data_IF_375346745659
#
_entry.id   IF_375346745659
#
_cell.length_a   1.000
_cell.length_b   1.000
_cell.length_c   1.000
_cell.angle_alpha   90.00
_cell.angle_beta   90.00
_cell.angle_gamma   90.00
#
_symmetry.space_group_name_H-M   'P 1'
#
loop_
_entity.id
_entity.type
_entity.pdbx_description
1 polymer ?
#
# COMPACT_ATOMS: atom_id res chain seq x y z
N UNK A 1 -25.98 -5.78 -38.77
CA UNK A 1 -24.68 -6.61 -38.67
C UNK A 1 -23.33 -6.24 -37.76
N UNK A 2 -23.25 -7.28 -36.51
CA UNK A 2 -23.09 -7.24 -35.19
C UNK A 2 -21.48 -6.33 -35.00
N UNK A 3 -21.72 -5.43 -33.99
CA UNK A 3 -20.13 -4.88 -33.92
C UNK A 3 -18.99 -5.31 -33.09
N UNK A 4 -18.04 -6.07 -33.79
CA UNK A 4 -16.54 -6.59 -33.86
C UNK A 4 -16.17 -6.04 -32.64
N UNK A 5 -16.24 -6.27 -31.35
CA UNK A 5 -15.58 -5.87 -30.13
C UNK A 5 -14.63 -6.53 -30.34
N UNK A 6 -12.95 -5.90 -30.35
CA UNK A 6 -12.14 -6.75 -30.67
C UNK A 6 -11.04 -6.25 -31.40
N UNK A 7 -11.25 -5.18 -32.25
CA UNK A 7 -9.88 -4.87 -33.41
C UNK A 7 -9.60 -3.48 -32.96
N UNK A 8 -8.01 -3.17 -32.97
CA UNK A 8 -7.31 -2.16 -32.57
C UNK A 8 -7.31 -1.21 -33.18
N UNK A 9 -8.48 0.13 -33.00
CA UNK A 9 -8.37 1.00 -33.53
C UNK A 9 -6.75 1.87 -33.46
N UNK A 10 -6.39 2.82 -34.13
CA UNK A 10 -5.59 3.62 -34.00
C UNK A 10 -6.11 4.55 -33.12
N UNK A 11 -5.48 5.30 -32.75
CA UNK A 11 -5.38 6.65 -31.42
C UNK A 11 -6.11 8.05 -31.78
N UNK A 12 -5.91 8.06 -33.37
CA UNK A 12 -6.71 8.92 -33.93
C UNK A 12 -7.80 8.56 -34.20
N UNK A 13 -8.54 6.99 -34.69
CA UNK A 13 -9.91 6.82 -34.45
C UNK A 13 -10.54 6.62 -33.55
N UNK A 14 -9.88 6.59 -31.80
CA UNK A 14 -10.35 6.35 -30.84
C UNK A 14 -10.56 7.46 -30.46
N UNK A 15 -9.90 8.95 -30.38
CA UNK A 15 -10.11 9.66 -29.82
C UNK A 15 -11.34 10.64 -30.38
N UNK A 16 -11.59 10.29 -32.02
CA UNK A 16 -12.98 10.50 -32.58
C UNK A 16 -14.05 9.99 -32.38
N UNK A 17 -13.98 8.84 -31.44
CA UNK A 17 -15.06 7.81 -31.60
C UNK A 17 -15.62 6.96 -32.79
N UNK A 18 -14.21 7.05 -34.10
CA UNK A 18 -14.71 6.45 -34.80
C UNK A 18 -14.55 4.97 -35.18
N UNK A 19 -14.96 4.22 -36.70
CA UNK A 19 -14.36 3.17 -36.77
C UNK A 19 -13.00 2.88 -37.38
N UNK A 20 -12.28 2.35 -37.26
CA UNK A 20 -11.04 2.47 -37.65
C UNK A 20 -10.68 1.32 -39.05
N UNK A 21 -10.71 1.32 -40.15
CA UNK A 21 -10.49 0.69 -40.93
C UNK A 21 -9.02 -0.40 -41.09
N UNK A 22 -8.17 -0.12 -40.24
CA UNK A 22 -6.84 -0.52 -39.66
C UNK A 22 -5.72 -0.96 -40.62
N UNK A 23 -5.97 0.01 -41.58
CA UNK A 23 -4.30 -0.04 -42.71
C UNK A 23 -3.45 0.51 -42.42
N UNK A 24 -2.51 -0.06 -42.10
CA UNK A 24 -0.91 0.16 -41.46
C UNK A 24 -0.33 1.11 -42.75
N UNK A 25 0.56 2.31 -42.69
CA UNK A 25 0.95 2.49 -41.64
C UNK A 25 0.23 3.94 -40.90
N UNK A 26 -0.74 4.06 -42.21
CA UNK A 26 -1.68 5.21 -41.72
C UNK A 26 -3.05 4.58 -42.37
N UNK A 27 -4.11 4.73 -41.07
CA UNK A 27 -5.28 4.73 -41.48
C UNK A 27 -6.34 5.15 -42.19
N UNK A 28 -7.37 4.83 -43.89
CA UNK A 28 -7.59 5.47 -44.64
C UNK A 28 -8.78 6.94 -43.99
N UNK A 29 -8.81 6.54 -43.17
CA UNK A 29 -9.83 7.99 -41.87
C UNK A 29 -8.62 9.57 -41.39
N UNK A 30 -7.41 8.26 -41.29
CA UNK A 30 -6.61 9.36 -40.50
C UNK A 30 -5.53 10.38 -41.84
N UNK A 31 -5.68 9.07 -42.91
CA UNK A 31 -4.86 9.56 -44.66
C UNK A 31 -6.15 11.23 -44.97
N UNK A 32 -7.63 10.52 -45.00
CA UNK A 32 -8.44 11.51 -45.59
C UNK A 32 -8.42 12.75 -44.66
N UNK A 33 -8.37 12.81 -43.55
CA UNK A 33 -8.45 13.59 -42.33
C UNK A 33 -6.96 14.79 -42.40
N UNK A 34 -6.20 14.43 -42.61
CA UNK A 34 -4.41 14.77 -43.08
C UNK A 34 -3.88 14.91 -41.67
N UNK A 35 -4.50 13.83 -40.68
CA UNK A 35 -3.96 13.58 -39.08
C UNK A 35 -3.14 12.85 -38.75
N UNK A 36 -2.06 13.27 -37.83
CA UNK A 36 -1.18 11.90 -37.43
C UNK A 36 -2.17 10.60 -36.68
N UNK A 37 -1.38 9.44 -37.45
CA UNK A 37 -1.81 8.47 -37.14
C UNK A 37 -1.03 7.46 -36.62
N UNK A 38 -1.39 7.38 -35.15
CA UNK A 38 -0.35 6.76 -33.82
C UNK A 38 -1.41 5.27 -33.67
N UNK A 39 -0.89 4.02 -33.68
CA UNK A 39 -0.93 3.03 -33.29
C UNK A 39 -0.54 2.19 -31.71
N UNK A 40 -1.55 2.30 -30.57
CA UNK A 40 -1.42 1.90 -29.67
C UNK A 40 -0.43 1.12 -29.27
N UNK A 41 0.89 1.51 -28.48
CA UNK A 41 1.55 0.15 -27.92
C UNK A 41 -0.03 -0.78 -27.43
N UNK A 42 0.49 -2.14 -27.34
CA UNK A 42 -0.03 -3.27 -26.96
C UNK A 42 0.33 -3.18 -25.22
N UNK A 43 -0.27 -2.49 -24.90
CA UNK A 43 0.01 -2.77 -23.17
C UNK A 43 -0.35 -3.86 -23.28
N UNK A 44 0.15 -4.69 -22.30
CA UNK A 44 -0.24 -5.93 -21.75
C UNK A 44 -0.97 -5.25 -20.63
N UNK A 45 -2.19 -6.08 -20.34
CA UNK A 45 -3.61 -5.78 -19.69
C UNK A 45 -2.74 -6.01 -18.34
N UNK A 46 -2.51 -5.10 -16.91
CA UNK A 46 -2.42 -5.70 -15.70
C UNK A 46 -2.96 -7.11 -15.09
N UNK A 47 -2.47 -7.52 -14.15
CA UNK A 47 -3.26 -8.46 -13.53
C UNK A 47 -4.73 -7.83 -13.43
N UNK A 48 -5.80 -9.49 -13.40
CA UNK A 48 -7.41 -8.83 -13.27
C UNK A 48 -7.82 -7.95 -11.98
N UNK A 49 -8.31 -7.03 -12.05
CA UNK A 49 -8.52 -5.71 -11.41
C UNK A 49 -9.22 -6.15 -9.59
N UNK A 50 -8.48 -6.03 -9.03
CA UNK A 50 -8.79 -6.57 -7.22
C UNK A 50 -7.83 -8.12 -7.13
N UNK A 51 -7.46 -8.74 -7.93
CA UNK A 51 -6.44 -9.31 -7.70
C UNK A 51 -5.07 -8.98 -6.77
N UNK A 52 -4.81 -7.83 -6.71
CA UNK A 52 -3.70 -7.12 -5.89
C UNK A 52 -4.56 -7.26 -4.42
N UNK A 53 -5.75 -7.01 -4.37
CA UNK A 53 -6.40 -6.58 -3.31
C UNK A 53 -6.52 -8.23 -2.42
N UNK A 54 -7.15 -8.74 -3.15
CA UNK A 54 -7.05 -10.38 -2.83
C UNK A 54 -5.61 -10.96 -2.33
N UNK A 55 -4.52 -10.79 -3.31
CA UNK A 55 -3.46 -11.31 -2.56
C UNK A 55 -2.82 -10.83 -1.32
N UNK A 56 -2.92 -8.87 -1.21
CA UNK A 56 -2.64 -8.57 -0.27
C UNK A 56 -3.22 -8.97 1.10
N UNK A 57 -5.08 -9.24 1.53
CA UNK A 57 -5.44 -9.93 2.07
C UNK A 57 -4.89 -11.11 2.57
N UNK A 58 -5.18 -12.15 2.00
CA UNK A 58 -4.53 -13.40 2.06
C UNK A 58 -2.85 -13.09 2.55
N UNK A 59 -2.52 -12.64 2.08
CA UNK A 59 -0.99 -12.40 2.54
C UNK A 59 -0.88 -11.88 4.25
N UNK A 60 -1.47 -10.83 4.29
CA UNK A 60 -2.17 -10.52 6.02
C UNK A 60 -2.56 -11.80 6.87
N UNK A 61 -2.99 -12.68 6.12
CA UNK A 61 -3.61 -13.61 6.48
C UNK A 61 -2.92 -14.64 7.24
N UNK A 62 -1.80 -14.67 6.24
CA UNK A 62 -0.62 -15.70 6.45
C UNK A 62 0.13 -15.15 7.74
N UNK A 63 0.52 -13.82 7.40
CA UNK A 63 1.28 -13.29 8.57
C UNK A 63 1.01 -13.34 9.90
N UNK A 64 -0.38 -12.64 10.13
CA UNK A 64 -0.59 -13.12 11.58
C UNK A 64 -1.19 -14.87 11.98
N UNK A 65 -1.18 -15.83 11.12
CA UNK A 65 -0.86 -16.85 11.66
C UNK A 65 0.52 -17.34 11.63
N UNK A 66 1.40 -16.52 10.98
CA UNK A 66 2.63 -16.89 11.39
C UNK A 66 2.63 -16.04 12.52
N UNK A 67 2.54 -15.17 12.97
CA UNK A 67 3.06 -14.38 14.39
C UNK A 67 2.43 -15.20 15.61
N UNK A 68 1.51 -16.07 15.59
CA UNK A 68 0.53 -16.56 16.29
C UNK A 68 1.46 -17.77 16.80
N UNK A 69 2.06 -18.87 15.39
CA UNK A 69 2.88 -19.96 15.21
C UNK A 69 4.03 -19.24 16.42
N UNK A 70 4.69 -18.65 15.76
CA UNK A 70 5.80 -17.55 16.70
C UNK A 70 5.63 -17.68 18.46
N UNK A 71 4.73 -17.49 18.58
CA UNK A 71 4.42 -16.87 20.16
C UNK A 71 4.02 -18.27 21.18
N UNK A 72 3.91 -19.35 20.02
CA UNK A 72 3.67 -20.87 20.73
C UNK A 72 4.70 -21.95 20.73
N UNK A 73 5.53 -21.14 19.93
CA UNK A 73 6.66 -22.61 19.47
C UNK A 73 8.05 -21.79 20.63
N UNK A 74 8.71 -23.06 21.05
CA UNK A 74 10.40 -22.29 21.80
C UNK A 74 11.15 -21.95 20.62
N UNK A 75 11.94 -21.22 21.06
CA UNK A 75 13.13 -19.97 19.91
C UNK A 75 14.00 -21.70 19.53
N UNK A 76 14.10 -22.72 20.20
CA UNK A 76 14.87 -23.37 19.97
C UNK A 76 14.90 -24.58 18.71
N UNK A 77 12.90 -24.62 18.40
CA UNK A 77 12.50 -25.36 17.74
C UNK A 77 12.37 -24.51 16.43
N UNK A 78 12.28 -22.96 16.66
CA UNK A 78 12.47 -22.38 15.41
C UNK A 78 13.63 -22.26 14.94
N UNK A 79 14.88 -22.51 15.46
CA UNK A 79 15.91 -22.71 15.01
C UNK A 79 16.41 -24.19 13.97
N UNK A 80 15.90 -25.03 14.71
CA UNK A 80 15.90 -26.35 14.35
C UNK A 80 15.42 -26.49 12.73
N UNK A 81 13.92 -25.96 12.84
CA UNK A 81 13.23 -25.67 11.74
C UNK A 81 13.87 -24.93 10.58
N UNK A 82 15.03 -23.81 10.69
CA UNK A 82 15.96 -23.38 9.71
C UNK A 82 16.98 -24.73 9.81
N UNK A 83 17.32 -25.28 10.76
CA UNK A 83 18.67 -26.09 10.34
C UNK A 83 18.66 -27.24 9.77
N UNK A 84 17.40 -27.73 10.32
CA UNK A 84 16.76 -29.07 9.57
C UNK A 84 16.41 -28.82 7.91
N UNK A 85 15.95 -27.81 7.91
CA UNK A 85 15.36 -27.59 6.52
C UNK A 85 16.78 -27.33 4.87
N UNK A 86 17.64 -27.30 5.74
CA UNK A 86 19.02 -26.88 4.78
C UNK A 86 18.87 -27.75 3.63
N UNK A 87 18.21 -27.72 2.34
CA UNK A 87 19.24 -27.85 1.62
C UNK A 87 19.34 -26.13 0.52
N UNK A 88 20.55 -25.58 1.01
CA UNK A 88 20.95 -24.58 0.01
C UNK A 88 21.88 -24.99 -1.35
N UNK A 89 21.32 -24.79 -2.30
CA UNK A 89 21.65 -24.42 -3.53
C UNK A 89 21.05 -23.30 -4.37
N UNK A 90 19.29 -23.09 -4.18
CA UNK A 90 18.59 -21.98 -5.53
C UNK A 90 18.55 -21.26 -5.05
N UNK A 91 18.77 -20.56 -3.27
CA UNK A 91 18.51 -19.02 -3.42
C UNK A 91 19.35 -18.44 -4.00
N UNK A 92 20.08 -18.70 -4.36
CA UNK A 92 21.59 -17.56 -4.57
C UNK A 92 21.79 -17.77 -6.05
N UNK A 93 20.95 -18.53 -6.81
CA UNK A 93 20.94 -18.52 -8.44
C UNK A 93 19.56 -17.81 -8.62
N UNK A 94 18.44 -18.19 -8.20
CA UNK A 94 16.92 -17.63 -8.25
C UNK A 94 17.07 -16.20 -8.09
N UNK A 95 17.53 -15.36 -7.43
CA UNK A 95 17.47 -13.71 -7.47
C UNK A 95 18.40 -13.13 -8.84
N UNK A 96 19.33 -14.25 -9.20
CA UNK A 96 20.29 -13.39 -10.59
C UNK A 96 19.03 -13.73 -11.79
N UNK A 97 17.99 -14.66 -11.32
CA UNK A 97 16.57 -14.83 -12.81
C UNK A 97 15.30 -13.53 -12.48
N UNK A 98 15.68 -12.65 -11.78
CA UNK A 98 14.18 -11.54 -11.42
C UNK A 98 14.72 -10.62 -12.16
N UNK A 99 16.20 -10.18 -12.38
CA UNK A 99 16.90 -9.60 -13.21
C UNK A 99 16.83 -9.46 -14.69
N UNK A 100 16.36 -10.44 -14.95
CA UNK A 100 16.20 -11.06 -16.46
C UNK A 100 14.84 -10.72 -17.20
N UNK A 101 13.66 -9.75 -16.47
CA UNK A 101 12.93 -9.39 -17.02
C UNK A 101 12.98 -7.87 -16.56
N UNK A 102 14.04 -7.35 -16.32
CA UNK A 102 14.23 -5.56 -17.05
C UNK A 102 14.39 -5.82 -18.44
N UNK A 103 13.15 -5.41 -19.00
CA UNK A 103 12.79 -5.00 -20.52
C UNK A 103 13.46 -3.72 -20.57
N UNK A 104 14.00 -3.72 -21.52
CA UNK A 104 15.03 -2.23 -21.99
C UNK A 104 14.16 -1.15 -22.27
N UNK A 105 14.43 0.27 -22.01
CA UNK A 105 14.26 1.72 -22.41
C UNK A 105 13.10 2.27 -21.98
N UNK A 106 14.00 2.89 -21.06
CA UNK A 106 13.84 4.78 -21.07
C UNK A 106 12.83 5.22 -19.87
N UNK A 107 13.35 5.95 -19.11
CA UNK A 107 12.82 6.45 -17.81
C UNK A 107 11.68 6.91 -17.29
N UNK A 108 11.15 6.81 -16.19
CA UNK A 108 9.90 7.11 -15.31
C UNK A 108 10.34 6.94 -13.64
N UNK A 109 9.53 8.06 -13.41
CA UNK A 109 9.69 8.32 -12.24
C UNK A 109 8.75 6.35 -11.44
N UNK A 110 8.43 5.78 -11.98
CA UNK A 110 7.22 5.05 -12.03
C UNK A 110 8.36 3.76 -10.94
N UNK A 111 9.75 3.57 -12.13
CA UNK A 111 10.20 2.49 -11.56
C UNK A 111 11.43 2.99 -10.66
N UNK A 112 11.69 4.27 -10.08
CA UNK A 112 12.48 3.94 -8.72
C UNK A 112 11.56 3.85 -7.42
N UNK A 113 10.18 4.46 -7.29
CA UNK A 113 9.56 3.78 -6.66
C UNK A 113 9.48 1.90 -6.14
N UNK A 114 9.05 1.73 -7.35
CA UNK A 114 9.80 -0.49 -7.82
C UNK A 114 10.79 -0.55 -7.13
N UNK A 115 11.95 0.12 -7.05
CA UNK A 115 13.00 -0.47 -6.92
C UNK A 115 13.41 -0.01 -4.83
N UNK A 116 13.05 1.25 -5.04
CA UNK A 116 12.91 1.71 -3.44
C UNK A 116 11.82 0.71 -2.32
N UNK A 117 10.80 0.16 -3.08
CA UNK A 117 9.76 -0.62 -2.65
C UNK A 117 10.60 -2.17 -2.69
N UNK A 118 11.17 -2.42 -3.56
CA UNK A 118 11.97 -3.49 -3.41
C UNK A 118 13.04 -3.91 -2.31
N UNK A 119 13.96 -2.59 -2.67
CA UNK A 119 14.91 -2.60 -1.61
C UNK A 119 14.29 -2.46 0.31
N UNK A 120 12.96 -2.02 0.16
CA UNK A 120 12.41 -2.21 1.43
C UNK A 120 11.96 -3.33 1.97
N UNK A 121 11.59 -4.47 1.49
CA UNK A 121 11.89 -6.03 1.65
C UNK A 121 12.96 -6.32 1.97
N UNK A 122 14.09 -6.63 1.36
CA UNK A 122 15.40 -6.16 1.56
C UNK A 122 15.46 -6.08 3.29
N UNK A 123 15.34 -5.04 3.55
CA UNK A 123 15.30 -4.84 4.98
C UNK A 123 14.86 -5.55 5.92
N UNK A 124 14.13 -6.42 5.88
CA UNK A 124 13.44 -7.81 6.55
C UNK A 124 13.43 -8.79 6.23
N UNK A 125 14.81 -9.71 5.26
CA UNK A 125 14.39 -10.89 4.71
C UNK A 125 14.16 -11.84 5.80
N UNK A 126 13.17 -13.21 5.55
CA UNK A 126 12.45 -14.06 6.13
C UNK A 126 13.61 -15.43 6.03
N UNK A 127 14.82 -15.42 5.85
CA UNK A 127 16.13 -16.39 5.72
C UNK A 127 16.76 -17.63 6.48
N UNK A 128 16.61 -16.61 7.59
CA UNK A 128 16.94 -17.34 8.86
C UNK A 128 16.16 -17.17 9.97
N UNK A 129 16.03 -17.74 11.33
CA UNK A 129 15.50 -17.88 12.53
C UNK A 129 15.07 -16.59 13.25
N UNK A 130 16.42 -16.02 13.19
CA UNK A 130 17.19 -14.81 13.89
C UNK A 130 16.24 -13.48 13.10
N UNK A 131 16.12 -13.59 12.02
CA UNK A 131 15.46 -12.68 10.98
C UNK A 131 13.80 -12.52 11.26
N UNK A 132 13.37 -14.16 11.16
CA UNK A 132 12.06 -14.12 11.42
C UNK A 132 11.58 -13.34 12.71
N UNK A 133 12.23 -13.75 13.66
CA UNK A 133 11.96 -13.15 15.22
C UNK A 133 12.17 -11.81 15.54
N UNK A 134 13.43 -10.98 14.52
CA UNK A 134 13.55 -10.03 14.33
C UNK A 134 12.00 -8.58 13.99
N UNK A 135 11.74 -9.38 11.97
CA UNK A 135 10.24 -9.15 11.50
C UNK A 135 9.32 -9.01 12.48
N UNK A 136 8.99 -10.33 13.35
CA UNK A 136 7.83 -10.15 14.29
C UNK A 136 7.69 -9.33 15.34
N UNK A 137 9.29 -9.09 15.72
CA UNK A 137 9.09 -7.61 17.33
C UNK A 137 8.79 -6.68 16.01
N UNK A 138 9.29 -6.71 14.81
CA UNK A 138 9.01 -4.97 14.20
C UNK A 138 7.82 -5.36 13.91
N UNK A 139 6.95 -5.68 13.28
CA UNK A 139 5.78 -6.42 13.09
C UNK A 139 4.70 -5.96 14.32
N UNK A 140 5.07 -6.25 15.38
CA UNK A 140 3.93 -5.98 16.83
C UNK A 140 4.83 -4.67 17.11
N UNK A 141 5.56 -3.94 16.88
CA UNK A 141 6.43 -2.46 16.87
C UNK A 141 5.18 -1.78 16.22
N UNK A 142 5.60 -1.90 14.89
CA UNK A 142 4.48 -1.23 14.05
C UNK A 142 2.88 -1.55 14.50
N UNK A 143 2.70 -2.64 14.79
CA UNK A 143 1.30 -2.45 15.17
C UNK A 143 0.90 -1.40 16.43
N UNK A 144 1.82 -1.70 17.35
CA UNK A 144 1.71 -0.52 18.82
C UNK A 144 1.80 0.70 18.32
N UNK A 145 2.50 1.14 17.29
CA UNK A 145 2.84 2.70 16.87
C UNK A 145 1.53 3.33 16.29
N UNK A 146 1.00 2.02 15.67
CA UNK A 146 -0.72 2.49 14.45
C UNK A 146 -1.57 2.39 15.71
N UNK A 147 -1.46 1.53 16.53
CA UNK A 147 -2.38 2.06 17.40
C UNK A 147 -2.93 3.34 18.49
N UNK A 148 -1.31 3.88 19.16
CA UNK A 148 -0.67 4.85 19.76
C UNK A 148 -1.01 6.14 19.07
N UNK A 149 -1.06 6.32 17.62
CA UNK A 149 -1.19 7.32 16.36
C UNK A 149 -2.88 7.35 16.10
N UNK A 150 -3.26 6.26 16.40
CA UNK A 150 -4.77 6.34 16.52
C UNK A 150 -5.73 6.77 17.31
N UNK A 151 -5.43 7.01 18.63
CA UNK A 151 -5.22 7.57 19.95
C UNK A 151 -5.12 8.46 20.21
N UNK A 152 -3.85 9.42 19.85
CA UNK A 152 -3.51 10.58 19.92
C UNK A 152 -4.59 11.34 18.43
N UNK A 153 -5.03 11.34 17.85
CA UNK A 153 -5.84 11.85 16.93
C UNK A 153 -7.47 11.78 17.24
N UNK A 154 -7.71 11.16 18.41
CA UNK A 154 -9.34 10.73 18.75
C UNK A 154 -9.22 12.43 20.11
N UNK A 155 -7.64 12.52 20.44
CA UNK A 155 -7.57 13.69 21.32
C UNK A 155 -7.52 15.14 21.03
N UNK A 156 -8.16 15.72 19.87
CA UNK A 156 -8.56 17.07 19.98
C UNK A 156 -9.62 17.76 20.57
N UNK A 157 -9.62 17.98 21.89
CA UNK A 157 -10.70 18.94 22.25
C UNK A 157 -11.55 18.79 23.14
N UNK A 158 -11.45 18.88 24.68
CA UNK A 158 -11.72 19.00 25.60
C UNK A 158 -11.30 20.75 26.14
N UNK A 159 -11.77 21.82 25.75
CA UNK A 159 -11.24 22.94 26.83
C UNK A 159 -11.67 22.99 28.15
N UNK A 160 -10.97 22.72 29.55
CA UNK A 160 -11.40 22.81 30.79
C UNK A 160 -11.56 24.51 30.44
N UNK A 161 -12.69 24.70 31.13
CA UNK A 161 -13.31 26.06 31.30
C UNK A 161 -13.74 26.48 33.21
N UNK A 162 -12.42 26.13 33.70
CA UNK A 162 -12.51 26.74 35.16
C UNK A 162 -12.12 28.48 35.14
N UNK A 163 -12.55 29.42 35.15
CA UNK A 163 -12.29 30.77 36.48
C UNK A 163 -11.01 31.95 35.89
N UNK A 164 -11.56 32.57 35.64
CA UNK A 164 -10.86 33.77 36.19
C UNK A 164 -12.73 35.21 36.39
N UNK A 165 -11.89 35.91 37.69
CA UNK A 165 -13.05 36.71 38.32
C UNK A 165 -12.60 37.97 37.58
N UNK A 166 -13.61 39.01 38.08
CA UNK A 166 -13.12 40.69 37.86
C UNK A 166 -14.72 41.54 38.69
N UNK A 167 -13.80 41.84 39.64
CA UNK A 167 -14.90 42.70 40.40
C UNK A 167 -15.37 43.74 39.79
N UNK A 168 -16.56 44.52 40.30
CA UNK A 168 -16.95 45.92 40.80
C UNK A 168 -18.28 45.99 41.89
N UNK A 169 -18.13 46.91 42.36
CA UNK A 169 -18.86 47.23 43.75
C UNK A 169 -20.53 47.88 43.65
N UNK A 170 -20.93 47.37 44.38
CA UNK A 170 -21.96 47.86 45.15
C UNK A 170 -23.10 47.33 45.59
N UNK A 171 -23.00 47.64 47.32
CA UNK A 171 -24.09 47.47 48.63
C UNK A 171 -25.05 48.32 48.39
N UNK A 172 -26.74 47.60 49.17
CA UNK A 172 -26.71 48.34 50.40
C UNK A 172 -27.67 46.97 51.32
N UNK A 173 -26.99 47.11 52.79
CA UNK A 173 -28.18 47.48 53.72
C UNK A 173 -28.23 45.36 54.24
N UNK A 174 -27.73 45.49 55.64
CA UNK A 174 -28.28 44.91 56.62
C UNK A 174 -29.56 44.17 56.71
N UNK A 175 -29.70 43.27 57.29
CA UNK A 175 -30.04 42.73 58.77
C UNK A 175 -29.91 40.96 59.34
N UNK A 176 -29.01 41.25 60.44
CA UNK A 176 -29.39 40.58 61.71
C UNK A 176 -29.49 38.74 61.51
N UNK A 177 -28.84 38.04 61.77
CA UNK A 177 -29.02 36.51 62.17
C UNK A 177 -29.96 36.39 63.62
N UNK A 178 -30.17 35.28 64.06
CA UNK A 178 -29.43 34.08 64.63
C UNK A 178 -30.41 32.62 64.49
N UNK A 179 -29.73 31.97 64.40
CA UNK A 179 -29.49 30.05 65.12
C UNK A 179 -30.91 29.70 65.80
N UNK A 180 -30.88 28.54 65.14
CA UNK A 180 -31.62 26.94 66.27
C UNK A 180 -33.10 27.10 66.77
N UNK A 181 -33.87 25.88 66.14
CA UNK A 181 -33.76 24.58 67.03
C UNK A 181 -34.38 23.46 65.97
#
# INVERSE_FOLDING_TARGET
MASIRGRAACDGCRSRKQKCDEIKPVCSRCRDANKTCVWPKVHKRGPVKGYSDLLKQRLEMTENALLQLLDAVDDNTIEAAFKSGGSGTLAEEQAANIQSLAFADMPGSVEVKKAALAAQWDQFPLRTAEEVKRWAKEVRSSAARSFENSRTEVNIGVPDSHSKAHADASCPTFATCPTTD
#
